data_IF_276453856995
#
_entry.id   IF_276453856995
#
_cell.length_a   1.000
_cell.length_b   1.000
_cell.length_c   1.000
_cell.angle_alpha   90.00
_cell.angle_beta   90.00
_cell.angle_gamma   90.00
#
_symmetry.space_group_name_H-M   'P 1'
#
loop_
_entity.id
_entity.type
_entity.pdbx_description
1 polymer ?
#
# COMPACT_ATOMS: atom_id res chain seq x y z
N UNK A 1 21.54 -6.10 -74.28
CA UNK A 1 22.70 -5.67 -73.60
C UNK A 1 22.78 -3.95 -73.61
N UNK A 2 24.02 -3.52 -72.34
CA UNK A 2 24.69 -4.51 -71.71
C UNK A 2 25.16 -4.16 -70.06
N UNK A 3 25.47 -5.16 -69.44
CA UNK A 3 26.44 -4.86 -68.07
C UNK A 3 26.68 -3.85 -66.81
N UNK A 4 27.50 -4.81 -66.37
CA UNK A 4 28.28 -3.82 -65.43
C UNK A 4 28.11 -3.48 -63.90
N UNK A 5 28.41 -3.37 -62.93
CA UNK A 5 29.62 -4.58 -62.31
C UNK A 5 29.68 -4.40 -61.14
N UNK A 6 29.84 -5.95 -59.90
CA UNK A 6 30.20 -5.78 -59.11
C UNK A 6 31.57 -6.21 -59.15
N UNK A 7 32.76 -6.22 -57.81
CA UNK A 7 32.07 -6.81 -56.71
C UNK A 7 32.42 -5.61 -55.33
N UNK A 8 32.89 -5.89 -54.02
CA UNK A 8 33.21 -7.10 -53.50
C UNK A 8 32.70 -7.29 -51.79
N UNK A 9 32.88 -8.39 -51.01
CA UNK A 9 32.82 -8.46 -49.73
C UNK A 9 34.17 -8.21 -48.97
N UNK A 10 34.64 -9.32 -47.70
CA UNK A 10 33.64 -10.42 -46.46
C UNK A 10 33.89 -9.08 -45.79
N UNK A 11 33.61 -9.85 -44.09
CA UNK A 11 33.38 -11.13 -43.72
C UNK A 11 32.57 -11.04 -42.20
N UNK A 12 31.45 -11.72 -41.88
CA UNK A 12 31.40 -12.86 -40.85
C UNK A 12 31.72 -12.71 -39.40
N UNK A 13 31.03 -13.07 -38.22
CA UNK A 13 30.55 -14.46 -38.10
C UNK A 13 29.38 -14.38 -37.41
N UNK A 14 28.52 -15.27 -37.94
CA UNK A 14 27.61 -16.09 -36.97
C UNK A 14 28.02 -17.37 -36.19
N UNK A 15 27.18 -17.72 -34.94
CA UNK A 15 26.93 -18.75 -34.84
C UNK A 15 26.84 -18.84 -33.30
N UNK A 16 25.10 -19.82 -33.03
CA UNK A 16 24.62 -20.08 -32.12
C UNK A 16 25.65 -21.15 -31.44
N UNK A 17 25.65 -21.82 -30.15
CA UNK A 17 26.07 -23.16 -29.31
C UNK A 17 25.30 -23.29 -28.36
N UNK A 18 24.44 -24.63 -28.20
CA UNK A 18 24.24 -25.26 -26.67
C UNK A 18 25.38 -25.94 -26.02
N UNK A 19 25.58 -25.69 -25.09
CA UNK A 19 25.94 -26.75 -23.89
C UNK A 19 26.28 -26.82 -22.45
N UNK A 20 25.94 -27.53 -21.62
CA UNK A 20 25.23 -28.15 -20.46
C UNK A 20 26.74 -27.44 -18.93
N UNK A 21 26.34 -27.50 -17.98
CA UNK A 21 26.78 -27.95 -16.56
C UNK A 21 27.55 -27.05 -16.41
N UNK A 22 27.91 -26.74 -15.23
CA UNK A 22 28.86 -27.37 -14.03
C UNK A 22 27.74 -26.19 -12.92
N UNK A 23 28.36 -26.83 -11.64
CA UNK A 23 27.56 -26.31 -10.30
C UNK A 23 28.70 -26.17 -8.97
N UNK A 24 28.57 -25.17 -8.14
CA UNK A 24 29.22 -24.98 -7.27
C UNK A 24 28.47 -24.46 -5.96
N UNK A 25 28.02 -24.98 -5.28
CA UNK A 25 27.54 -24.67 -3.77
C UNK A 25 28.55 -23.97 -2.96
N UNK A 26 28.40 -22.92 -2.44
CA UNK A 26 29.61 -22.23 -0.68
C UNK A 26 28.48 -21.95 0.02
N UNK A 27 28.49 -22.65 1.27
CA UNK A 27 28.47 -21.75 2.57
C UNK A 27 29.45 -21.91 3.25
N UNK A 28 30.11 -20.90 4.04
CA UNK A 28 30.42 -21.06 5.26
C UNK A 28 30.46 -19.74 6.23
N UNK A 29 30.45 -20.19 7.53
CA UNK A 29 30.90 -18.56 8.21
C UNK A 29 32.02 -18.34 8.96
N UNK A 30 31.99 -17.36 9.51
CA UNK A 30 33.44 -17.39 11.23
C UNK A 30 33.21 -16.19 11.48
N UNK A 31 32.94 -16.41 12.91
CA UNK A 31 32.83 -14.81 14.20
C UNK A 31 34.14 -14.67 14.57
N UNK A 32 34.52 -13.54 14.81
CA UNK A 32 35.17 -12.84 16.17
C UNK A 32 35.09 -11.40 16.03
N UNK A 33 35.47 -10.57 17.45
CA UNK A 33 35.35 -11.25 18.95
C UNK A 33 35.24 -9.75 19.90
N UNK A 34 34.74 -9.85 21.08
CA UNK A 34 34.72 -8.81 21.74
C UNK A 34 35.73 -8.89 23.19
N UNK A 35 36.41 -7.89 24.14
CA UNK A 35 35.21 -7.18 24.06
C UNK A 35 36.80 -5.99 25.07
N UNK A 36 35.63 -5.05 25.70
CA UNK A 36 36.07 -3.88 27.17
C UNK A 36 35.65 -2.76 27.44
N UNK A 37 34.95 -2.75 27.93
CA UNK A 37 34.70 -2.08 29.08
C UNK A 37 35.16 -0.52 28.97
N UNK A 38 34.75 1.13 30.04
CA UNK A 38 33.08 1.02 30.39
C UNK A 38 33.08 2.67 30.91
N UNK A 39 31.70 2.85 31.55
CA UNK A 39 31.34 3.63 32.49
C UNK A 39 31.35 5.28 32.14
N UNK A 40 30.48 6.43 31.60
CA UNK A 40 29.50 6.59 32.56
C UNK A 40 28.79 7.62 31.24
N UNK A 41 27.20 8.70 31.57
CA UNK A 41 25.90 7.73 32.28
C UNK A 41 25.09 9.05 31.43
N UNK A 42 23.95 8.69 31.26
CA UNK A 42 22.60 9.60 31.25
C UNK A 42 21.50 8.68 31.55
N UNK A 43 21.21 9.23 33.19
CA UNK A 43 19.72 8.76 33.93
C UNK A 43 18.72 9.41 32.90
N UNK A 44 17.39 8.04 31.98
CA UNK A 44 16.12 8.67 31.93
C UNK A 44 15.40 7.81 31.66
N UNK A 45 15.04 7.50 33.51
CA UNK A 45 13.87 6.26 33.53
C UNK A 45 12.94 6.73 32.58
N UNK A 46 12.60 5.51 31.71
CA UNK A 46 12.15 5.16 30.73
C UNK A 46 12.04 3.87 30.42
N UNK A 47 11.06 2.85 31.20
CA UNK A 47 10.97 1.30 30.71
C UNK A 47 10.93 0.90 28.97
N UNK A 48 11.88 1.07 28.33
CA UNK A 48 12.13 0.79 26.68
C UNK A 48 11.95 -1.24 27.02
N UNK A 49 11.31 -1.78 27.71
CA UNK A 49 10.96 -2.94 27.50
C UNK A 49 11.38 -4.06 26.33
N UNK A 50 11.96 -5.13 26.57
CA UNK A 50 12.57 -5.69 25.09
C UNK A 50 11.90 -5.90 24.14
N UNK A 51 11.84 -5.52 22.89
CA UNK A 51 11.94 -6.59 21.83
C UNK A 51 10.61 -7.34 21.35
N UNK A 52 9.31 -6.87 21.59
CA UNK A 52 8.28 -6.87 22.18
C UNK A 52 7.84 -7.30 20.37
N UNK A 53 8.03 -8.71 19.52
CA UNK A 53 7.68 -9.00 18.37
C UNK A 53 5.64 -8.92 18.02
N UNK A 54 5.71 -7.82 18.05
CA UNK A 54 4.36 -7.13 18.24
C UNK A 54 3.30 -8.31 17.58
N UNK A 55 2.26 -8.74 18.05
CA UNK A 55 1.56 -9.89 17.68
C UNK A 55 0.34 -9.05 17.56
N UNK A 56 0.07 -8.32 16.84
CA UNK A 56 -1.26 -7.62 16.61
C UNK A 56 -1.93 -8.85 15.86
N UNK A 57 -3.09 -9.46 16.54
CA UNK A 57 -3.86 -10.52 15.89
C UNK A 57 -4.21 -10.24 14.53
N UNK A 58 -3.93 -10.21 13.45
CA UNK A 58 -4.47 -9.94 12.71
C UNK A 58 -5.72 -10.24 11.73
N UNK A 59 -6.61 -9.91 12.09
CA UNK A 59 -7.92 -9.79 12.23
C UNK A 59 -8.39 -10.73 10.95
N UNK A 60 -8.87 -11.91 11.06
CA UNK A 60 -9.18 -13.00 9.75
C UNK A 60 -10.84 -12.42 9.40
N UNK A 61 -10.71 -11.53 8.58
CA UNK A 61 -11.61 -11.48 7.86
C UNK A 61 -12.04 -12.75 7.42
N UNK A 62 -13.14 -13.21 7.71
CA UNK A 62 -13.81 -14.60 6.94
C UNK A 62 -15.16 -13.24 6.17
N UNK A 63 -14.53 -13.57 4.64
CA UNK A 63 -15.65 -13.00 3.43
C UNK A 63 -16.58 -14.42 3.39
N UNK A 64 -17.48 -14.90 3.85
CA UNK A 64 -18.36 -16.15 3.75
C UNK A 64 -18.85 -15.33 2.18
N UNK A 65 -18.76 -16.60 1.42
CA UNK A 65 -19.16 -16.08 0.41
C UNK A 65 -20.62 -16.29 -0.28
N UNK A 66 -20.95 -17.17 0.88
CA UNK A 66 -22.70 -17.26 0.38
C UNK A 66 -23.31 -16.18 0.85
N UNK A 67 -24.89 -15.73 -0.25
CA UNK A 67 -25.89 -14.94 0.03
C UNK A 67 -25.79 -14.58 1.42
N UNK A 68 -26.33 -13.30 1.76
CA UNK A 68 -27.28 -12.55 2.41
C UNK A 68 -27.49 -11.37 2.42
N UNK A 69 -28.81 -11.22 2.16
CA UNK A 69 -29.57 -10.03 2.01
C UNK A 69 -29.61 -9.42 3.53
N UNK A 70 -29.06 -9.78 3.75
CA UNK A 70 -28.56 -8.46 5.55
C UNK A 70 -27.69 -7.75 5.33
N UNK A 71 -27.82 -6.08 5.12
CA UNK A 71 -28.69 -5.60 6.26
C UNK A 71 -27.69 -4.60 7.05
N UNK A 72 -28.39 -3.50 6.57
CA UNK A 72 -27.67 -2.55 7.70
C UNK A 72 -26.47 -2.83 8.56
N UNK A 73 -26.74 -3.71 9.64
CA UNK A 73 -26.32 -4.28 10.77
C UNK A 73 -25.26 -4.92 10.38
N UNK A 74 -25.15 -5.72 9.71
CA UNK A 74 -23.56 -6.75 9.03
C UNK A 74 -22.53 -5.60 8.84
N UNK A 75 -23.13 -4.83 7.48
CA UNK A 75 -21.63 -3.99 7.41
C UNK A 75 -21.27 -3.09 8.28
N UNK A 76 -22.35 -2.56 8.86
CA UNK A 76 -22.24 -1.75 10.13
C UNK A 76 -20.85 -2.34 11.54
N UNK A 77 -21.01 -3.57 11.76
CA UNK A 77 -20.42 -4.56 12.42
C UNK A 77 -19.09 -4.53 12.32
N UNK A 78 -19.31 -4.92 10.99
CA UNK A 78 -17.52 -5.20 9.68
C UNK A 78 -17.12 -3.70 9.78
N UNK A 79 -17.32 -2.71 9.98
CA UNK A 79 -16.94 -1.08 9.79
C UNK A 79 -16.36 -0.37 10.84
N UNK A 80 -17.32 -0.95 12.09
CA UNK A 80 -16.61 -0.91 13.50
C UNK A 80 -15.22 -1.79 13.93
N UNK A 81 -15.33 -3.07 13.55
CA UNK A 81 -14.01 -3.72 13.40
C UNK A 81 -12.98 -3.51 12.90
N UNK A 82 -13.58 -2.94 11.68
CA UNK A 82 -12.64 -2.28 11.06
C UNK A 82 -11.94 -0.64 11.51
N UNK A 83 -12.44 0.00 11.75
CA UNK A 83 -11.65 1.17 12.58
C UNK A 83 -11.35 1.08 13.67
N UNK A 84 -11.86 -0.03 14.69
CA UNK A 84 -11.29 -0.21 15.52
C UNK A 84 -9.65 -0.80 15.48
N UNK A 85 -9.69 -1.67 14.61
CA UNK A 85 -8.31 -2.22 14.11
C UNK A 85 -7.70 -1.37 13.37
N UNK A 86 -7.90 -0.22 12.53
CA UNK A 86 -7.03 0.81 12.24
C UNK A 86 -6.23 1.68 13.11
N UNK A 87 -7.43 1.95 14.74
CA UNK A 87 -7.02 2.67 15.90
C UNK A 87 -5.95 1.77 16.33
N UNK A 88 -6.45 0.96 16.31
CA UNK A 88 -5.27 0.13 17.37
C UNK A 88 -4.05 -0.45 16.47
N UNK A 89 -3.73 -0.03 15.58
CA UNK A 89 -2.61 -0.08 14.64
C UNK A 89 -2.02 1.23 14.89
N UNK A 90 -3.10 2.31 14.28
CA UNK A 90 -2.54 3.70 14.27
C UNK A 90 -1.49 4.06 15.71
N UNK A 91 -2.27 3.78 17.01
CA UNK A 91 -1.76 3.67 18.45
C UNK A 91 -0.10 3.50 18.54
N UNK A 92 -0.03 2.53 17.27
CA UNK A 92 1.68 1.97 17.55
C UNK A 92 2.68 2.48 16.77
N UNK A 93 1.90 3.28 15.26
CA UNK A 93 2.66 3.79 14.39
C UNK A 93 3.33 5.24 14.46
N UNK A 94 4.42 5.50 14.41
CA UNK A 94 4.73 6.74 14.77
C UNK A 94 4.16 8.32 13.80
N UNK A 95 4.03 7.69 12.70
CA UNK A 95 2.75 8.59 11.53
C UNK A 95 1.44 8.31 11.68
N UNK A 96 0.52 7.67 12.45
CA UNK A 96 -0.59 7.60 12.93
C UNK A 96 -1.00 6.79 11.86
N UNK A 97 -2.62 7.20 12.01
CA UNK A 97 -3.36 6.63 10.73
C UNK A 97 -2.54 6.37 9.47
N UNK A 98 -2.07 7.74 9.10
CA UNK A 98 -1.62 7.66 7.90
C UNK A 98 -0.42 6.83 7.35
N UNK A 99 0.69 6.21 8.79
CA UNK A 99 1.35 4.86 8.13
C UNK A 99 0.70 3.74 7.87
N UNK A 100 -0.61 3.36 8.40
CA UNK A 100 -1.33 2.19 7.32
C UNK A 100 -1.05 2.07 6.30
N UNK A 101 -0.98 2.86 5.76
CA UNK A 101 -1.78 3.14 4.43
C UNK A 101 -0.58 3.45 3.56
N UNK A 102 -0.51 3.04 2.06
CA UNK A 102 0.55 2.88 0.82
C UNK A 102 0.23 3.73 0.28
N UNK A 103 -0.71 4.43 0.26
CA UNK A 103 -1.37 5.63 -0.44
C UNK A 103 -2.38 6.93 0.28
N UNK A 104 -1.63 7.69 0.82
CA UNK A 104 -3.03 8.11 1.55
C UNK A 104 -2.56 10.12 1.45
N UNK A 105 -3.86 10.67 1.26
CA UNK A 105 -3.82 12.31 0.48
C UNK A 105 -4.92 12.31 -0.01
N UNK A 106 -5.34 13.66 0.03
CA UNK A 106 -6.86 14.01 -0.46
C UNK A 106 -7.02 13.69 -1.84
N UNK A 107 -6.44 13.63 -2.71
CA UNK A 107 -6.37 13.79 -3.99
C UNK A 107 -5.52 12.27 -4.72
N UNK A 108 -5.41 10.96 -5.44
CA UNK A 108 -5.29 10.46 -6.03
C UNK A 108 -5.66 10.11 -7.61
N UNK A 109 -4.41 10.86 -8.29
CA UNK A 109 -4.53 10.27 -9.68
C UNK A 109 -3.91 9.73 -10.34
N UNK A 110 -4.19 8.39 -11.24
CA UNK A 110 -3.27 7.35 -11.86
C UNK A 110 -3.42 6.02 -11.73
N UNK A 111 -2.82 5.32 -12.55
CA UNK A 111 -2.63 3.58 -12.41
C UNK A 111 -1.72 2.99 -11.45
N UNK A 112 -1.61 2.44 -10.42
CA UNK A 112 -0.69 1.93 -9.39
C UNK A 112 -1.03 0.86 -9.39
N UNK A 113 0.42 -0.07 -9.19
CA UNK A 113 0.48 -1.70 -8.93
C UNK A 113 0.72 -1.39 -6.90
N UNK A 114 0.47 -1.76 -5.93
CA UNK A 114 0.21 -0.98 -4.97
C UNK A 114 -0.15 -2.43 -4.17
N UNK A 115 0.62 -3.06 -2.87
CA UNK A 115 0.28 -4.11 -2.21
C UNK A 115 0.11 -3.84 -0.76
N UNK A 116 -1.00 -3.10 -0.79
CA UNK A 116 -1.89 -2.79 0.44
C UNK A 116 -2.67 -1.80 0.44
N UNK A 117 -2.75 -0.96 2.13
CA UNK A 117 -4.27 -0.34 1.69
C UNK A 117 -4.04 1.64 1.33
N UNK A 118 -5.13 1.84 1.17
CA UNK A 118 -5.12 3.32 0.76
C UNK A 118 -6.36 3.62 1.22
N UNK A 119 -6.09 5.69 1.04
CA UNK A 119 -7.19 6.38 2.03
C UNK A 119 -6.83 7.51 0.95
N UNK A 120 -8.19 8.01 0.57
CA UNK A 120 -8.45 9.30 -0.14
C UNK A 120 -10.15 10.04 0.02
N UNK A 121 -9.87 11.19 -0.24
CA UNK A 121 -10.97 11.84 -0.46
C UNK A 121 -11.49 12.09 -1.90
N UNK A 122 -10.53 11.57 -2.91
CA UNK A 122 -10.98 11.61 -4.28
C UNK A 122 -9.47 10.74 -4.64
N UNK A 123 -9.96 9.61 -5.60
CA UNK A 123 -10.30 8.90 -6.66
C UNK A 123 -9.74 9.35 -8.15
N UNK A 124 -8.84 8.81 -8.73
CA UNK A 124 -9.03 8.75 -10.84
C UNK A 124 -8.28 7.81 -10.72
N UNK A 125 -8.34 6.56 -11.04
CA UNK A 125 -7.64 5.43 -10.90
C UNK A 125 -8.28 4.40 -12.61
N UNK A 126 -6.98 4.44 -13.41
CA UNK A 126 -7.22 3.34 -14.50
C UNK A 126 -7.63 1.70 -13.14
N UNK A 127 -6.83 0.84 -13.60
CA UNK A 127 -6.51 0.23 -12.73
C UNK A 127 -5.69 -0.08 -11.81
N UNK A 128 -5.98 -0.25 -10.39
CA UNK A 128 -5.14 0.16 -8.93
C UNK A 128 -5.22 -1.26 -8.30
N UNK A 129 -4.21 -1.24 -7.06
CA UNK A 129 -4.08 -1.98 -6.18
C UNK A 129 -3.59 -3.38 -5.93
N UNK A 130 -3.33 -4.28 -5.61
CA UNK A 130 -2.51 -5.85 -5.46
C UNK A 130 -2.49 -6.58 -6.95
N UNK A 131 -1.38 -6.61 -7.53
CA UNK A 131 -1.66 -7.86 -8.19
C UNK A 131 -1.07 -9.03 -7.44
N UNK A 132 -1.43 -10.39 -8.63
CA UNK A 132 -1.55 -11.49 -7.74
C UNK A 132 0.01 -11.90 -6.80
N UNK A 133 1.14 -11.38 -7.66
CA UNK A 133 2.21 -11.91 -6.87
C UNK A 133 2.75 -10.88 -5.52
N UNK A 134 2.37 -10.34 -4.96
CA UNK A 134 2.51 -9.41 -3.83
C UNK A 134 2.34 -10.00 -2.21
N UNK A 135 3.26 -9.78 -1.77
CA UNK A 135 3.75 -10.63 -0.58
C UNK A 135 3.59 -9.42 0.86
N UNK A 136 3.42 -8.32 0.23
CA UNK A 136 3.93 -7.38 1.70
C UNK A 136 3.04 -6.63 2.58
N UNK A 137 1.61 -7.31 2.20
CA UNK A 137 0.32 -6.66 3.12
C UNK A 137 0.63 -6.19 4.89
N UNK A 138 0.48 -5.13 4.75
CA UNK A 138 0.56 -4.81 6.46
C UNK A 138 -0.86 -5.45 7.15
N UNK A 139 -1.72 -5.49 6.63
CA UNK A 139 -3.02 -6.00 6.72
C UNK A 139 -3.46 -7.24 6.37
N UNK A 140 -4.52 -7.88 7.04
CA UNK A 140 -5.43 -9.06 6.40
C UNK A 140 -6.30 -9.22 4.79
N UNK A 141 -5.99 -7.78 4.76
CA UNK A 141 -6.62 -7.59 3.23
C UNK A 141 -6.33 -6.15 3.20
N UNK A 142 -6.29 -5.94 1.97
CA UNK A 142 -6.32 -4.69 1.51
C UNK A 142 -7.99 -3.65 1.48
N UNK A 143 -7.39 -2.18 2.42
CA UNK A 143 -8.18 -1.64 3.17
C UNK A 143 -8.42 -0.65 2.10
N UNK A 144 -9.55 -0.04 1.77
CA UNK A 144 -9.45 1.15 0.43
C UNK A 144 -11.00 2.34 1.17
N UNK A 145 -10.26 3.27 1.32
CA UNK A 145 -11.10 4.70 1.94
C UNK A 145 -10.79 4.89 0.90
N UNK A 146 -12.16 5.80 0.13
CA UNK A 146 -12.14 6.03 -1.05
C UNK A 146 -13.38 7.18 -0.84
N UNK A 147 -12.91 8.55 -0.88
CA UNK A 147 -14.60 9.48 -0.56
C UNK A 147 -15.21 10.01 -1.48
N UNK A 148 -14.90 10.07 -3.15
CA UNK A 148 -15.20 10.29 -4.35
C UNK A 148 -14.66 9.72 -5.37
N UNK A 149 -15.37 9.47 -6.82
CA UNK A 149 -14.52 8.77 -7.74
C UNK A 149 -14.84 9.86 -8.96
N UNK A 150 -14.07 10.01 -9.31
CA UNK A 150 -13.77 10.75 -11.00
C UNK A 150 -13.86 9.85 -12.09
N UNK A 151 -12.66 8.48 -11.94
CA UNK A 151 -12.09 7.72 -12.78
C UNK A 151 -12.19 6.58 -11.51
N UNK A 152 -12.99 4.98 -12.01
CA UNK A 152 -12.20 3.71 -11.84
C UNK A 152 -12.59 2.75 -12.68
N UNK A 153 -11.58 1.96 -12.85
CA UNK A 153 -11.61 0.75 -13.68
C UNK A 153 -11.94 -0.84 -13.25
N UNK A 154 -11.08 -0.48 -11.86
CA UNK A 154 -10.88 -1.50 -11.33
C UNK A 154 -10.42 -1.64 -9.87
N UNK A 155 -10.60 -2.31 -8.51
CA UNK A 155 -9.22 -2.17 -7.82
C UNK A 155 -9.04 -3.86 -8.13
N UNK A 156 -7.79 -4.24 -8.19
CA UNK A 156 -6.86 -5.13 -7.94
C UNK A 156 -7.02 -6.05 -6.68
N UNK A 157 -6.68 -7.34 -6.69
CA UNK A 157 -6.42 -8.09 -5.11
C UNK A 157 -7.50 -8.77 -4.90
N UNK A 158 -7.46 -10.22 -4.29
CA UNK A 158 -8.44 -10.91 -3.94
C UNK A 158 -8.95 -10.94 -3.00
N UNK A 159 -8.46 -10.33 -1.72
CA UNK A 159 -8.59 -10.30 -0.12
C UNK A 159 -8.60 -8.77 -0.14
N UNK A 160 -9.20 -8.16 -0.51
CA UNK A 160 -9.58 -6.41 -0.43
C UNK A 160 -11.03 -6.63 0.16
N UNK A 161 -11.14 -5.13 0.86
CA UNK A 161 -12.53 -4.30 0.91
C UNK A 161 -12.46 -2.76 0.59
N UNK A 162 -13.44 -2.64 0.00
CA UNK A 162 -13.58 -0.72 -0.69
C UNK A 162 -14.12 -0.61 0.29
N UNK A 163 -14.55 0.56 0.99
CA UNK A 163 -15.44 1.61 2.10
C UNK A 163 -15.04 2.85 1.54
N UNK A 164 -17.00 3.06 0.88
CA UNK A 164 -16.92 3.79 -0.17
C UNK A 164 -17.71 5.51 1.06
N UNK A 165 -16.79 6.59 0.22
CA UNK A 165 -18.43 7.88 1.24
C UNK A 165 -19.53 7.66 0.86
N UNK A 166 -19.87 8.26 1.61
CA UNK A 166 -21.49 8.63 2.11
C UNK A 166 -22.40 9.02 0.39
N UNK A 167 -21.50 10.09 -0.03
CA UNK A 167 -21.91 10.32 -1.47
C UNK A 167 -21.55 9.47 -2.68
N UNK A 168 -21.05 8.62 -2.40
CA UNK A 168 -20.45 7.01 -3.29
C UNK A 168 -22.25 6.28 -3.55
N UNK A 169 -22.98 6.52 -4.54
CA UNK A 169 -23.77 5.86 -5.24
C UNK A 169 -23.06 4.68 -5.94
N UNK A 170 -23.24 3.27 -5.70
CA UNK A 170 -22.83 2.52 -6.20
C UNK A 170 -24.33 1.33 -6.06
N UNK A 171 -24.25 0.34 -6.84
CA UNK A 171 -24.97 -1.27 -7.18
C UNK A 171 -24.50 -1.94 -7.61
N UNK A 172 -24.94 -3.24 -7.10
CA UNK A 172 -24.65 -4.53 -7.62
C UNK A 172 -24.64 -4.82 -8.78
N UNK A 173 -23.92 -5.45 -9.72
CA UNK A 173 -23.77 -6.21 -11.08
C UNK A 173 -23.04 -7.25 -11.50
N UNK A 174 -23.93 -8.05 -12.97
CA UNK A 174 -23.21 -9.29 -13.11
C UNK A 174 -23.22 -10.26 -11.81
N UNK A 175 -24.29 -10.39 -11.07
CA UNK A 175 -24.56 -11.18 -10.32
C UNK A 175 -23.93 -10.85 -9.16
N UNK A 176 -23.35 -9.80 -8.95
CA UNK A 176 -22.41 -9.51 -7.75
C UNK A 176 -20.90 -9.30 -8.21
N UNK A 177 -20.57 -9.76 -9.24
CA UNK A 177 -19.21 -10.17 -9.31
C UNK A 177 -18.67 -8.70 -9.71
N UNK A 178 -19.18 -7.65 -10.19
CA UNK A 178 -18.51 -6.32 -10.31
C UNK A 178 -19.89 -5.26 -9.45
N UNK A 179 -19.29 -4.14 -9.05
CA UNK A 179 -20.25 -3.05 -8.77
C UNK A 179 -20.62 -2.25 -10.54
N UNK A 180 -21.81 -1.34 -10.27
CA UNK A 180 -21.88 -0.09 -11.27
C UNK A 180 -21.72 0.96 -10.01
N UNK A 181 -20.90 2.12 -10.20
CA UNK A 181 -21.35 3.34 -9.70
C UNK A 181 -21.30 4.17 -10.28
N UNK A 182 -21.71 5.40 -9.58
CA UNK A 182 -22.93 6.66 -10.22
C UNK A 182 -21.14 7.71 -10.56
N UNK A 183 -20.87 7.70 -11.53
CA UNK A 183 -19.91 8.89 -11.81
C UNK A 183 -20.67 9.85 -12.72
N UNK A 184 -20.53 11.35 -12.46
CA UNK A 184 -21.09 12.08 -13.29
C UNK A 184 -22.06 11.57 -13.68
N UNK A 185 -23.31 11.43 -13.15
CA UNK A 185 -24.72 10.59 -13.63
C UNK A 185 -24.61 9.71 -14.26
N UNK A 186 -23.74 9.04 -14.16
CA UNK A 186 -23.89 7.78 -15.55
C UNK A 186 -23.13 6.29 -14.35
N UNK A 187 -23.62 5.74 -14.80
CA UNK A 187 -23.44 4.32 -14.37
C UNK A 187 -22.45 3.83 -15.52
N UNK A 188 -21.49 4.03 -14.11
CA UNK A 188 -20.07 2.89 -15.00
C UNK A 188 -19.54 1.60 -14.01
N UNK A 189 -19.61 0.32 -15.42
CA UNK A 189 -18.77 -0.74 -14.38
C UNK A 189 -17.45 -0.03 -13.67
N UNK A 190 -17.59 -0.86 -12.27
CA UNK A 190 -16.21 -1.37 -11.39
C UNK A 190 -15.66 -2.58 -10.82
N UNK A 191 -14.70 -2.83 -11.67
CA UNK A 191 -14.03 -4.38 -11.55
C UNK A 191 -14.22 -4.42 -9.73
N UNK A 192 -15.27 -4.38 -8.93
CA UNK A 192 -14.70 -5.24 -7.54
C UNK A 192 -16.34 -5.59 -7.08
N UNK A 193 -16.62 -6.62 -6.57
CA UNK A 193 -17.37 -7.38 -6.11
C UNK A 193 -18.20 -6.91 -5.07
N UNK A 194 -19.30 -6.57 -5.40
CA UNK A 194 -20.30 -6.40 -4.21
C UNK A 194 -20.26 -6.86 -2.82
N UNK A 195 -19.86 -8.08 -2.27
CA UNK A 195 -19.48 -8.62 -0.89
C UNK A 195 -18.17 -8.37 -0.88
N UNK A 196 -17.25 -6.87 -1.49
CA UNK A 196 -16.13 -6.42 -0.95
C UNK A 196 -16.08 -4.89 -0.65
N UNK A 197 -17.53 -4.28 -1.04
CA UNK A 197 -17.82 -3.06 -0.94
C UNK A 197 -18.58 -2.82 0.47
N UNK A 198 -18.54 -1.84 1.00
CA UNK A 198 -19.31 -0.82 2.73
C UNK A 198 -19.62 0.15 1.82
N UNK A 199 -20.70 0.66 2.59
CA UNK A 199 -21.03 2.65 2.39
C UNK A 199 -20.72 2.71 3.94
N UNK A 200 -19.59 3.68 4.14
CA UNK A 200 -19.37 4.64 5.37
C UNK A 200 -20.51 5.91 5.40
N UNK A 201 -21.05 5.94 6.49
CA UNK A 201 -21.47 7.19 7.14
C UNK A 201 -21.09 8.36 6.87
N UNK A 202 -19.75 8.35 7.54
CA UNK A 202 -18.46 9.02 7.28
C UNK A 202 -17.41 8.71 6.42
N UNK A 203 -16.28 9.03 6.44
CA UNK A 203 -14.98 8.83 5.73
C UNK A 203 -14.11 9.28 7.20
N UNK A 204 -12.98 8.35 6.98
CA UNK A 204 -11.84 8.87 7.33
C UNK A 204 -11.20 11.01 7.30
N UNK A 205 -11.00 11.23 7.98
CA UNK A 205 -10.56 12.83 7.58
C UNK A 205 -9.52 12.72 7.62
N UNK A 206 -9.04 12.50 6.15
CA UNK A 206 -7.44 12.60 5.08
C UNK A 206 -7.27 13.92 5.49
N UNK A 207 -8.00 15.01 5.62
CA UNK A 207 -6.85 16.54 5.79
C UNK A 207 -6.32 16.36 7.12
N UNK A 208 -7.31 15.74 8.46
CA UNK A 208 -7.42 16.31 10.08
C UNK A 208 -5.83 15.45 10.13
N UNK A 209 -5.58 13.86 9.28
CA UNK A 209 -4.24 13.42 9.65
C UNK A 209 -3.10 13.89 8.89
N UNK A 210 -3.17 14.23 7.91
CA UNK A 210 -2.40 15.37 7.18
C UNK A 210 -1.46 16.11 8.00
N UNK A 211 -2.78 16.78 8.40
CA UNK A 211 -2.18 18.06 9.12
C UNK A 211 -1.64 17.69 10.76
N UNK A 212 -2.34 16.45 11.13
CA UNK A 212 -1.34 16.09 12.17
C UNK A 212 -0.06 15.38 11.86
N UNK A 213 0.82 15.13 10.38
CA UNK A 213 2.04 14.91 9.94
C UNK A 213 2.78 16.25 9.87
N UNK A 214 1.64 17.14 9.44
CA UNK A 214 2.60 18.53 9.30
C UNK A 214 3.35 18.78 10.80
N UNK A 215 2.40 18.87 11.66
CA UNK A 215 2.38 19.35 12.72
C UNK A 215 3.72 18.07 13.68
N UNK A 216 3.95 16.82 13.39
CA UNK A 216 5.10 16.10 13.61
C UNK A 216 6.11 16.17 12.91
N UNK A 217 6.12 16.81 11.76
CA UNK A 217 7.02 16.67 11.09
C UNK A 217 8.08 18.45 11.65
N UNK A 218 6.94 19.04 12.13
CA UNK A 218 7.48 20.47 12.71
C UNK A 218 8.27 20.54 13.88
N UNK A 219 7.59 19.34 14.53
CA UNK A 219 8.27 18.47 16.31
C UNK A 219 9.61 18.06 15.96
N UNK A 220 9.52 17.37 14.69
CA UNK A 220 10.87 16.39 14.58
C UNK A 220 11.75 17.30 14.32
N UNK A 221 11.43 18.30 13.10
CA UNK A 221 12.77 19.25 12.72
C UNK A 221 12.97 20.19 13.46
N UNK A 222 12.40 19.67 15.16
CA UNK A 222 12.96 20.92 15.75
C UNK A 222 14.43 20.42 16.87
N UNK A 223 14.25 18.89 16.61
CA UNK A 223 15.18 18.13 17.70
C UNK A 223 16.51 18.51 16.84
N UNK A 224 17.22 18.92 18.25
CA UNK A 224 18.83 18.97 17.64
C UNK A 224 19.57 17.79 16.92
N UNK A 225 20.21 17.85 16.20
CA UNK A 225 21.08 17.35 14.96
C UNK A 225 21.74 16.43 15.94
N UNK A 226 22.25 14.94 15.46
CA UNK A 226 23.21 13.71 16.20
C UNK A 226 24.42 14.57 15.48
N UNK A 227 25.32 14.60 16.23
CA UNK A 227 26.61 14.84 16.18
C UNK A 227 27.48 13.67 15.15
N UNK A 228 27.44 15.60 14.29
CA UNK A 228 28.04 14.73 12.61
C UNK A 228 27.30 14.61 11.74
N UNK A 229 26.15 14.79 11.53
CA UNK A 229 24.97 14.91 10.45
C UNK A 229 25.15 16.75 10.34
N UNK A 230 25.31 17.20 9.04
CA UNK A 230 25.37 18.43 8.70
C UNK A 230 24.32 18.53 7.64
N UNK A 231 23.17 19.22 7.80
CA UNK A 231 22.29 20.00 6.92
C UNK A 231 22.64 20.83 5.91
N UNK A 232 22.91 21.35 4.87
CA UNK A 232 23.23 22.39 4.39
C UNK A 232 22.04 22.23 3.07
N UNK A 233 21.58 23.54 4.08
CA UNK A 233 19.60 23.35 2.68
C UNK A 233 20.04 25.24 1.78
N UNK A 234 21.37 25.27 1.90
CA UNK A 234 21.56 26.40 0.57
C UNK A 234 20.81 26.48 -1.06
N UNK A 235 20.11 27.52 -0.60
CA UNK A 235 18.94 27.50 -2.07
C UNK A 235 19.65 27.71 -2.96
N UNK A 236 20.30 27.18 -4.32
CA UNK A 236 20.89 26.83 -5.00
C UNK A 236 20.79 28.84 -6.01
N UNK A 237 21.91 29.50 -6.00
CA UNK A 237 21.55 30.53 -6.84
C UNK A 237 21.67 30.49 -8.41
#
# INVERSE_FOLDING_TARGET
>A
MPNSAEPVSPDQSITENDNQQEKTTVENSTEISEPVKDINKFDNDANVDKDETITVKKPTINVDTEKVEQGDETEKSKLEEIKKYIEDVAAKHPLGIAGIFHLFGNEIDGSAHIAGNVATDKLSAGNFGTIQDATSNLTTCDIHYIGSIDHLNQIDGENKLVIFGPDVEYKSYENGSSIQVKINGNWQKVGIPYNKTIRADQILDIQGELDKLSDKSDEWAKQTQTEGVIADFKEGK
#
